data_IF_704744300625
#
_entry.id   IF_704744300625
#
_cell.length_a   1.000
_cell.length_b   1.000
_cell.length_c   1.000
_cell.angle_alpha   90.00
_cell.angle_beta   90.00
_cell.angle_gamma   90.00
#
_symmetry.space_group_name_H-M   'P 1'
#
loop_
_entity.id
_entity.type
_entity.pdbx_description
1 polymer ?
#
# COMPACT_ATOMS: atom_id res chain seq x y z
N UNK A 1 6.15 -10.72 22.28
CA UNK A 1 7.72 -10.50 21.77
C UNK A 1 8.22 -11.54 20.87
N UNK A 2 7.94 -13.06 21.47
CA UNK A 2 7.95 -14.09 20.30
C UNK A 2 7.12 -14.23 18.92
N UNK A 3 6.10 -14.01 18.46
CA UNK A 3 5.34 -13.77 17.52
C UNK A 3 6.16 -13.09 16.76
N UNK A 4 6.81 -12.21 16.87
CA UNK A 4 6.96 -10.95 16.52
C UNK A 4 8.35 -11.35 15.58
N UNK A 5 9.37 -11.83 16.33
CA UNK A 5 10.79 -12.72 15.90
C UNK A 5 10.66 -13.82 14.95
N UNK A 6 8.61 -14.55 15.19
CA UNK A 6 8.48 -15.81 14.49
C UNK A 6 8.03 -14.82 12.69
N UNK A 7 7.16 -13.35 12.96
CA UNK A 7 7.01 -13.31 11.19
C UNK A 7 8.10 -12.42 10.73
N UNK A 8 9.22 -11.80 11.59
CA UNK A 8 10.24 -11.49 10.91
C UNK A 8 11.13 -12.64 10.29
N UNK A 9 11.04 -13.89 10.78
CA UNK A 9 11.81 -14.59 10.19
C UNK A 9 10.85 -15.83 9.29
N UNK A 10 9.62 -15.09 8.82
CA UNK A 10 8.74 -15.93 7.71
C UNK A 10 8.95 -15.68 6.11
N UNK A 11 9.67 -16.62 5.97
CA UNK A 11 9.84 -16.45 4.67
C UNK A 11 8.87 -16.11 3.56
N UNK A 12 7.58 -15.89 3.86
CA UNK A 12 6.55 -15.74 3.05
C UNK A 12 6.17 -14.12 3.04
N UNK A 13 6.16 -13.67 4.68
CA UNK A 13 6.12 -12.30 5.25
C UNK A 13 7.32 -11.55 4.12
N UNK A 14 8.70 -11.91 4.32
CA UNK A 14 9.69 -11.21 3.91
C UNK A 14 9.74 -11.07 2.01
N UNK A 15 9.34 -12.21 1.57
CA UNK A 15 9.07 -12.23 0.40
C UNK A 15 7.96 -10.99 -0.27
N UNK A 16 7.14 -11.06 0.77
CA UNK A 16 5.63 -10.14 0.09
C UNK A 16 6.11 -8.65 0.33
N UNK A 17 6.79 -8.15 1.34
CA UNK A 17 7.85 -7.24 2.29
C UNK A 17 8.82 -6.56 1.29
N UNK A 18 9.21 -7.33 0.38
CA UNK A 18 10.66 -7.27 -0.36
C UNK A 18 9.14 -6.47 -1.94
N UNK A 19 8.26 -7.61 -2.23
CA UNK A 19 7.42 -6.89 -3.62
C UNK A 19 7.05 -5.64 -3.19
N UNK A 20 6.06 -5.07 -1.72
CA UNK A 20 5.93 -4.31 -1.07
C UNK A 20 6.40 -3.20 -1.63
N UNK A 21 7.72 -3.41 -1.33
CA UNK A 21 8.55 -1.73 -1.24
C UNK A 21 9.60 -1.95 -3.08
N UNK A 22 9.59 -3.43 -3.42
CA UNK A 22 9.22 -2.68 -5.09
C UNK A 22 8.48 -2.15 -5.82
N UNK A 23 6.90 -2.39 -5.45
CA UNK A 23 6.10 -1.87 -6.33
C UNK A 23 5.98 -0.37 -5.80
N UNK A 24 6.02 0.52 -4.64
CA UNK A 24 6.58 1.46 -4.43
C UNK A 24 7.99 2.33 -4.62
N UNK A 25 9.17 1.98 -4.80
CA UNK A 25 9.74 1.86 -5.87
C UNK A 25 9.26 2.53 -7.28
N UNK A 26 9.07 1.31 -8.01
CA UNK A 26 8.45 2.03 -9.36
C UNK A 26 7.59 3.18 -9.35
N UNK A 27 6.63 2.96 -8.68
CA UNK A 27 5.88 4.48 -8.43
C UNK A 27 6.83 5.58 -8.07
N UNK A 28 7.66 5.92 -7.18
CA UNK A 28 8.21 6.77 -6.48
C UNK A 28 9.22 6.79 -8.14
N UNK A 29 9.95 6.41 -8.52
CA UNK A 29 10.73 6.39 -9.54
C UNK A 29 10.52 7.14 -10.94
N UNK A 30 8.81 6.92 -10.83
CA UNK A 30 8.03 7.43 -12.42
C UNK A 30 6.81 8.51 -11.78
N UNK A 31 6.92 9.01 -10.70
CA UNK A 31 6.00 10.30 -10.18
C UNK A 31 5.83 11.23 -11.04
N UNK A 32 6.62 11.45 -12.31
CA UNK A 32 6.75 12.05 -13.42
C UNK A 32 5.85 11.65 -14.60
N UNK A 33 5.89 10.40 -14.49
CA UNK A 33 4.89 9.87 -15.59
C UNK A 33 3.72 9.19 -15.09
N UNK A 34 2.55 10.10 -14.90
CA UNK A 34 1.25 9.80 -14.33
C UNK A 34 0.55 8.17 -15.06
N UNK A 35 0.55 7.91 -16.61
CA UNK A 35 0.44 6.49 -17.23
C UNK A 35 1.07 5.41 -16.67
N UNK A 36 2.41 5.33 -16.26
CA UNK A 36 3.05 4.77 -16.04
C UNK A 36 2.63 4.09 -14.27
N UNK A 37 2.54 5.25 -13.29
CA UNK A 37 2.04 4.90 -12.00
C UNK A 37 0.72 4.60 -11.89
N UNK A 38 -0.25 4.95 -13.30
CA UNK A 38 -1.95 4.44 -12.66
C UNK A 38 -1.46 3.01 -13.05
N UNK A 39 -0.88 2.48 -14.23
CA UNK A 39 -0.88 0.81 -15.08
C UNK A 39 -0.19 0.27 -13.93
N UNK A 40 0.69 0.83 -12.73
CA UNK A 40 2.06 -0.04 -11.65
C UNK A 40 0.60 -0.67 -10.92
N UNK A 41 -0.43 0.68 -10.59
CA UNK A 41 -1.10 0.53 -9.30
C UNK A 41 -2.40 0.16 -9.98
N UNK A 42 -2.74 -0.12 -10.86
CA UNK A 42 -3.93 -0.72 -11.47
C UNK A 42 -3.79 -2.51 -11.13
N UNK A 43 -2.06 -2.79 -11.92
CA UNK A 43 -2.08 -4.17 -11.83
C UNK A 43 -1.84 -4.89 -10.00
N UNK A 44 -1.42 -3.88 -9.38
CA UNK A 44 -1.30 -4.29 -7.86
C UNK A 44 -2.79 -4.49 -7.06
N UNK A 45 -3.48 -3.28 -7.74
CA UNK A 45 -5.00 -3.12 -7.15
C UNK A 45 -6.23 -4.25 -7.40
N UNK A 46 -5.82 -4.89 -8.66
CA UNK A 46 -6.42 -6.20 -9.83
C UNK A 46 -6.04 -7.14 -9.14
N UNK A 47 -4.54 -7.18 -9.02
CA UNK A 47 -4.27 -9.11 -8.33
C UNK A 47 -4.52 -8.80 -7.04
N UNK A 48 -4.87 -7.73 -6.51
CA UNK A 48 -5.38 -7.96 -4.31
C UNK A 48 -6.92 -8.29 -4.41
N UNK A 49 -7.48 -7.55 -5.51
CA UNK A 49 -9.20 -7.76 -5.93
C UNK A 49 -9.62 -9.10 -6.20
N UNK A 50 -8.67 -9.49 -7.28
CA UNK A 50 -9.28 -10.66 -7.92
C UNK A 50 -8.92 -11.61 -7.29
N UNK A 51 -7.29 -12.01 -7.23
CA UNK A 51 -6.94 -13.46 -6.87
C UNK A 51 -6.44 -13.84 -5.37
N UNK A 52 -5.99 -12.41 -4.50
CA UNK A 52 -5.80 -12.32 -3.22
C UNK A 52 -7.07 -12.48 -2.11
N UNK A 53 -8.25 -11.76 -2.47
CA UNK A 53 -9.42 -11.22 -1.82
C UNK A 53 -9.08 -10.18 -0.99
N UNK A 54 -8.58 -8.96 -1.20
CA UNK A 54 -7.71 -8.19 0.37
C UNK A 54 -8.54 -7.32 0.10
N UNK A 55 -9.27 -6.70 1.12
CA UNK A 55 -10.38 -6.09 1.58
C UNK A 55 -9.71 -4.44 1.41
N UNK A 56 -10.42 -3.48 0.56
CA UNK A 56 -9.50 -2.35 0.11
C UNK A 56 -8.99 -1.70 1.75
N UNK A 57 -9.57 -1.82 2.65
CA UNK A 57 -9.42 -1.18 4.21
C UNK A 57 -7.60 -1.19 4.30
N UNK A 58 -7.50 -2.69 4.38
CA UNK A 58 -6.01 -3.15 4.24
C UNK A 58 -4.54 -1.81 4.02
N UNK A 59 -5.15 -1.64 2.22
CA UNK A 59 -4.29 -0.47 1.76
C UNK A 59 -3.71 0.58 2.60
N UNK A 60 -5.39 1.24 3.18
CA UNK A 60 -5.26 2.21 3.93
C UNK A 60 -4.61 2.31 5.05
N UNK A 61 -4.70 1.01 5.92
CA UNK A 61 -4.03 0.91 7.25
C UNK A 61 -2.56 0.49 7.02
N UNK A 62 -1.72 -0.41 5.71
CA UNK A 62 -0.51 -0.46 5.39
C UNK A 62 -0.08 1.11 4.95
N UNK A 63 -0.12 1.61 4.17
CA UNK A 63 0.30 2.92 4.10
C UNK A 63 0.48 4.18 5.03
N UNK A 64 -0.65 3.68 6.12
CA UNK A 64 -0.51 4.32 7.09
C UNK A 64 0.38 3.88 7.98
N UNK A 65 0.65 2.98 8.27
CA UNK A 65 1.77 2.23 9.05
C UNK A 65 3.05 2.67 8.50
N UNK A 66 3.31 2.38 7.40
CA UNK A 66 3.95 2.87 6.19
C UNK A 66 4.72 4.63 6.90
N UNK A 67 3.69 5.66 6.57
CA UNK A 67 4.02 6.48 6.89
C UNK A 67 4.23 6.57 8.44
N UNK A 68 4.21 6.09 9.51
CA UNK A 68 4.56 5.75 10.88
C UNK A 68 5.76 5.71 10.72
N UNK A 69 6.24 4.01 10.52
CA UNK A 69 7.64 3.59 10.33
C UNK A 69 8.68 5.14 9.43
N UNK A 70 8.06 5.74 8.49
CA UNK A 70 9.37 6.23 7.91
C UNK A 70 9.90 7.69 8.60
N UNK A 71 8.47 8.43 9.41
CA UNK A 71 8.34 9.30 10.66
C UNK A 71 9.18 9.00 11.41
N UNK A 72 9.34 7.71 12.04
CA UNK A 72 10.07 7.21 13.21
C UNK A 72 11.43 7.19 12.60
N UNK A 73 11.66 6.49 11.61
CA UNK A 73 12.83 6.30 11.15
C UNK A 73 13.98 7.49 10.62
N UNK A 74 13.14 8.46 10.26
CA UNK A 74 13.69 9.60 9.68
C UNK A 74 13.86 11.03 10.99
N UNK A 75 12.79 10.77 12.02
CA UNK A 75 12.50 11.83 12.99
C UNK A 75 12.80 13.06 12.60
N UNK A 76 14.10 13.76 13.56
CA UNK A 76 13.62 15.46 13.02
C UNK A 76 14.16 15.80 11.33
N UNK A 77 14.72 14.69 10.56
CA UNK A 77 14.86 14.95 8.99
C UNK A 77 13.50 14.52 8.29
N UNK A 78 12.69 14.34 9.21
CA UNK A 78 10.88 13.91 8.63
C UNK A 78 10.15 15.61 8.93
N UNK A 79 10.82 16.48 7.96
CA UNK A 79 10.30 17.65 8.22
C UNK A 79 8.65 17.19 8.02
N UNK A 80 7.44 18.60 8.51
CA UNK A 80 6.39 18.83 7.79
C UNK A 80 5.61 18.77 6.30
N UNK A 81 6.94 19.39 5.68
CA UNK A 81 7.03 19.20 4.09
C UNK A 81 6.89 17.45 3.36
N UNK A 82 7.96 17.06 4.04
CA UNK A 82 8.27 15.43 3.77
C UNK A 82 7.21 15.16 4.06
N UNK A 83 6.65 14.98 5.89
CA UNK A 83 5.23 14.63 5.96
C UNK A 83 3.92 14.93 5.18
N UNK A 84 3.77 16.18 4.55
CA UNK A 84 2.88 15.96 3.74
C UNK A 84 2.93 15.87 2.04
N UNK A 85 4.17 15.63 1.66
CA UNK A 85 4.58 14.88 0.79
C UNK A 85 4.20 13.37 0.64
N UNK A 86 4.58 12.30 1.77
CA UNK A 86 4.27 11.43 1.80
C UNK A 86 2.47 10.85 2.22
N UNK A 87 2.45 12.01 2.93
CA UNK A 87 0.69 12.09 2.82
C UNK A 87 -0.02 11.86 1.53
N UNK A 88 0.31 12.72 0.73
CA UNK A 88 -0.29 12.43 -0.66
C UNK A 88 0.13 11.62 -1.46
N UNK A 89 1.61 10.74 -1.22
CA UNK A 89 1.63 9.54 -1.92
C UNK A 89 0.72 8.46 -1.09
N UNK A 90 0.54 8.30 -0.03
CA UNK A 90 -0.68 7.30 0.43
C UNK A 90 -1.78 7.79 -0.11
N UNK A 91 -2.38 8.71 -0.17
CA UNK A 91 -3.76 9.20 -1.21
C UNK A 91 -3.76 8.60 -2.45
N UNK A 92 -2.56 8.71 -3.15
CA UNK A 92 -2.21 8.21 -4.26
C UNK A 92 -2.44 7.06 -4.19
N UNK A 93 -1.58 6.39 -3.67
CA UNK A 93 -1.91 4.86 -3.96
C UNK A 93 -3.65 3.83 -3.73
N UNK A 94 -3.83 4.63 -2.62
CA UNK A 94 -4.98 4.50 -2.36
C UNK A 94 -6.07 4.82 -3.18
N UNK A 95 -5.98 5.92 -3.77
CA UNK A 95 -7.23 6.12 -4.65
C UNK A 95 -6.97 5.54 -5.98
N UNK A 96 -5.81 5.37 -6.51
CA UNK A 96 -5.32 4.30 -7.47
C UNK A 96 -5.99 2.71 -7.48
N UNK A 97 -5.55 2.49 -6.56
CA UNK A 97 -5.90 0.95 -5.88
C UNK A 97 -7.42 0.91 -5.80
N UNK A 98 -8.31 1.67 -5.30
CA UNK A 98 -9.55 1.12 -5.15
C UNK A 98 -10.52 1.70 -6.48
N UNK A 99 -9.75 2.44 -6.91
CA UNK A 99 -10.46 2.64 -8.58
C UNK A 99 -10.20 1.17 -8.93
N UNK A 100 -8.86 0.70 -9.47
CA UNK A 100 -8.82 -0.69 -9.85
C UNK A 100 -9.87 -1.80 -9.00
N UNK A 101 -10.05 -1.60 -7.77
CA UNK A 101 -10.92 -2.70 -6.75
C UNK A 101 -12.67 -1.91 -7.60
N UNK A 102 -12.29 -0.96 -8.14
CA UNK A 102 -14.26 -0.20 -8.69
C UNK A 102 -13.96 -1.43 -10.25
N UNK A 103 -12.83 -0.79 -11.42
CA UNK A 103 -13.37 -1.25 -12.22
C UNK A 103 -13.33 -3.26 -12.77
N UNK A 104 -12.70 -3.71 -11.44
CA UNK A 104 -13.22 -5.72 -11.74
C UNK A 104 -14.49 -5.98 -11.11
N UNK A 105 -15.16 -5.09 -10.00
CA UNK A 105 -16.56 -4.60 -9.73
C UNK A 105 -16.45 -5.20 -8.21
N UNK A 106 -15.44 -5.20 -7.32
CA UNK A 106 -15.45 -5.22 -6.05
C UNK A 106 -16.58 -4.45 -5.46
N UNK A 107 -17.42 -5.49 -4.49
CA UNK A 107 -18.59 -5.08 -4.12
C UNK A 107 -17.64 -5.49 -2.45
N UNK A 108 -17.35 -4.38 -1.82
CA UNK A 108 -17.48 -5.12 -0.35
C UNK A 108 -18.29 -6.19 0.40
N UNK A 109 -17.56 -7.32 1.10
CA UNK A 109 -18.54 -7.85 1.92
C UNK A 109 -19.82 -7.60 2.44
N UNK A 110 -20.96 -7.93 2.22
CA UNK A 110 -22.39 -6.97 2.80
C UNK A 110 -21.82 -6.83 3.94
N UNK A 111 -21.99 -5.76 4.19
CA UNK A 111 -22.69 -5.52 5.83
C UNK A 111 -23.79 -7.16 6.24
N UNK A 112 -22.92 -7.87 7.01
CA UNK A 112 -23.42 -8.64 7.77
C UNK A 112 -24.97 -8.23 8.35
N UNK A 113 -26.04 -7.73 7.98
CA UNK A 113 -26.77 -8.00 9.08
C UNK A 113 -27.07 -8.76 9.76
N UNK A 114 -26.52 -8.71 10.83
CA UNK A 114 -27.22 -9.18 12.39
C UNK A 114 -28.66 -8.74 12.56
#
# INVERSE_FOLDING_TARGET
MDDTLEMERSLQLRKHAQRVMGAINTVVENLNDPEKVSSVLALVGKAHALKHKVEPVYFKKLTGVLLEVISEAYGNDFTPEAHGAWTKMRTLIYTHVTAAYKEVGWAPYPNATL
#
